data_IF_090549627960
#
_entry.id   IF_090549627960
#
_cell.length_a   1.000
_cell.length_b   1.000
_cell.length_c   1.000
_cell.angle_alpha   90.00
_cell.angle_beta   90.00
_cell.angle_gamma   90.00
#
_symmetry.space_group_name_H-M   'P 1'
#
loop_
_entity.id
_entity.type
_entity.pdbx_description
1 polymer ?
#
# COMPACT_ATOMS: atom_id res chain seq x y z
N UNK A 1 -25.44 -51.94 34.02
CA UNK A 1 -24.98 -50.51 35.18
C UNK A 1 -24.28 -50.23 33.90
N UNK A 2 -23.21 -50.75 33.13
CA UNK A 2 -22.50 -49.83 31.78
C UNK A 2 -22.85 -48.83 31.28
N UNK A 3 -24.20 -49.36 30.30
CA UNK A 3 -24.63 -48.29 29.86
C UNK A 3 -25.28 -47.11 30.36
N UNK A 4 -25.71 -46.83 31.65
CA UNK A 4 -26.20 -45.89 32.53
C UNK A 4 -24.40 -45.18 32.57
N UNK A 5 -23.45 -45.29 32.87
CA UNK A 5 -22.20 -44.75 33.06
C UNK A 5 -21.91 -43.83 31.21
N UNK A 6 -21.84 -44.36 30.80
CA UNK A 6 -21.78 -44.42 29.44
C UNK A 6 -22.61 -42.87 28.87
N UNK A 7 -23.99 -43.46 29.00
CA UNK A 7 -24.98 -41.80 28.91
C UNK A 7 -25.02 -40.79 29.73
N UNK A 8 -24.43 -41.09 30.75
CA UNK A 8 -24.19 -40.26 31.57
C UNK A 8 -23.03 -38.77 31.53
N UNK A 9 -21.69 -39.75 30.85
CA UNK A 9 -20.74 -39.19 30.37
C UNK A 9 -20.95 -38.87 28.98
N UNK A 10 -21.63 -39.35 28.35
CA UNK A 10 -21.73 -38.47 26.72
C UNK A 10 -23.01 -37.21 26.99
N UNK A 11 -23.87 -37.51 27.90
CA UNK A 11 -24.37 -35.64 28.05
C UNK A 11 -23.44 -34.94 28.53
N UNK A 12 -22.84 -35.34 29.93
CA UNK A 12 -22.18 -33.89 30.37
C UNK A 12 -21.09 -33.30 28.93
N UNK A 13 -20.14 -34.88 28.35
CA UNK A 13 -19.33 -33.97 26.96
C UNK A 13 -20.05 -32.77 26.02
N UNK A 14 -21.63 -32.93 25.88
CA UNK A 14 -22.18 -32.51 24.95
C UNK A 14 -23.05 -30.83 25.41
N UNK A 15 -22.97 -30.90 26.75
CA UNK A 15 -23.30 -29.78 27.94
C UNK A 15 -21.83 -28.80 27.98
N UNK A 16 -21.12 -28.97 28.11
CA UNK A 16 -19.77 -28.42 28.12
C UNK A 16 -19.32 -27.86 26.81
N UNK A 17 -19.16 -28.84 25.47
CA UNK A 17 -19.33 -27.79 24.30
C UNK A 17 -19.79 -27.02 24.32
N UNK A 18 -21.52 -27.09 24.21
CA UNK A 18 -22.05 -26.03 24.24
C UNK A 18 -22.01 -24.70 24.63
N UNK A 19 -20.94 -25.18 25.99
CA UNK A 19 -20.99 -23.48 26.85
C UNK A 19 -19.21 -23.23 26.53
N UNK A 20 -18.86 -24.19 25.88
CA UNK A 20 -17.30 -23.21 25.39
C UNK A 20 -17.57 -22.58 23.89
N UNK A 21 -18.61 -22.99 23.14
CA UNK A 21 -18.61 -22.75 22.10
C UNK A 21 -19.49 -21.13 22.33
N UNK A 22 -20.86 -21.29 23.01
CA UNK A 22 -21.42 -19.54 22.48
C UNK A 22 -20.46 -18.77 23.64
N UNK A 23 -19.32 -18.80 24.63
CA UNK A 23 -18.77 -18.27 25.08
C UNK A 23 -17.53 -17.56 24.15
N UNK A 24 -16.87 -17.98 23.70
CA UNK A 24 -15.85 -17.57 23.07
C UNK A 24 -16.27 -17.58 21.23
N UNK A 25 -17.33 -17.87 20.91
CA UNK A 25 -17.65 -17.52 19.21
C UNK A 25 -17.87 -15.89 18.86
N UNK A 26 -18.31 -15.20 20.26
CA UNK A 26 -18.64 -13.52 19.45
C UNK A 26 -17.61 -12.82 20.05
N UNK A 27 -16.63 -13.08 21.21
CA UNK A 27 -14.99 -12.52 20.33
C UNK A 27 -14.25 -12.97 18.92
N UNK A 28 -14.33 -14.51 18.97
CA UNK A 28 -13.38 -14.86 18.04
C UNK A 28 -14.22 -13.34 16.44
N UNK A 29 -15.82 -13.72 15.91
CA UNK A 29 -16.50 -12.71 15.66
C UNK A 29 -15.90 -11.29 15.39
N UNK A 30 -15.98 -10.74 16.86
CA UNK A 30 -15.56 -9.43 17.36
C UNK A 30 -14.49 -9.24 16.33
N UNK A 31 -13.54 -9.84 16.69
CA UNK A 31 -11.94 -9.67 16.52
C UNK A 31 -11.95 -10.30 14.83
N UNK A 32 -12.46 -10.81 14.33
CA UNK A 32 -12.08 -11.00 12.66
C UNK A 32 -12.91 -9.55 12.11
N UNK A 33 -14.19 -9.12 12.52
CA UNK A 33 -14.72 -7.71 11.73
C UNK A 33 -13.92 -6.52 12.23
N UNK A 34 -13.35 -6.73 13.58
CA UNK A 34 -12.06 -5.46 12.90
C UNK A 34 -10.75 -5.70 12.40
N UNK A 35 -10.30 -6.91 12.32
CA UNK A 35 -9.28 -7.32 11.61
C UNK A 35 -9.50 -6.63 10.38
N UNK A 36 -11.05 -7.42 9.88
CA UNK A 36 -11.45 -6.99 8.04
C UNK A 36 -11.64 -5.76 8.29
N UNK A 37 -12.12 -4.57 9.09
CA UNK A 37 -12.16 -3.42 8.74
C UNK A 37 -10.62 -2.70 8.97
N UNK A 38 -9.85 -3.21 9.56
CA UNK A 38 -8.42 -2.50 9.71
C UNK A 38 -7.82 -3.15 8.08
N UNK A 39 -7.98 -4.33 7.95
CA UNK A 39 -7.63 -4.63 6.37
C UNK A 39 -8.11 -3.50 5.43
N UNK A 40 -9.66 -3.84 5.67
CA UNK A 40 -10.12 -2.86 4.94
C UNK A 40 -9.56 -1.13 4.38
N UNK A 41 -9.38 -0.51 5.46
CA UNK A 41 -8.68 1.03 5.59
C UNK A 41 -7.08 0.85 4.94
N UNK A 42 -6.35 -0.38 5.53
CA UNK A 42 -4.89 -0.60 4.86
C UNK A 42 -4.64 -1.05 3.65
N UNK A 43 -5.91 -1.46 3.03
CA UNK A 43 -6.04 -1.24 1.50
C UNK A 43 -5.96 0.03 0.50
N UNK A 44 -6.73 1.09 1.59
CA UNK A 44 -6.95 2.22 0.75
C UNK A 44 -5.59 3.20 0.85
N UNK A 45 -4.46 2.83 1.77
CA UNK A 45 -3.29 3.57 1.53
C UNK A 45 -2.17 2.31 0.95
N UNK A 46 -2.37 1.31 0.43
CA UNK A 46 -1.63 -0.03 -0.06
C UNK A 46 -1.62 0.48 -1.50
N UNK A 47 -2.66 0.92 -1.77
CA UNK A 47 -3.54 1.22 -3.47
C UNK A 47 -2.98 2.36 -3.94
N UNK A 48 -2.17 3.39 -3.50
CA UNK A 48 -1.75 5.06 -4.12
C UNK A 48 -0.98 3.81 -5.30
N UNK A 49 -1.51 3.49 -7.19
CA UNK A 49 -0.81 3.32 -7.67
C UNK A 49 0.39 4.14 -8.19
N UNK A 50 1.54 3.89 -7.59
CA UNK A 50 2.60 5.15 -8.23
C UNK A 50 3.33 5.63 -9.07
N UNK A 51 2.04 4.91 -10.08
CA UNK A 51 2.38 4.60 -11.25
C UNK A 51 3.14 4.08 -12.02
N UNK A 52 3.19 2.76 -11.12
CA UNK A 52 4.33 1.34 -11.46
C UNK A 52 3.36 0.73 -12.92
N UNK A 53 2.03 0.96 -12.95
CA UNK A 53 1.58 0.42 -14.34
C UNK A 53 2.00 1.27 -15.49
N UNK A 54 3.16 2.51 -15.15
CA UNK A 54 3.04 3.33 -16.53
C UNK A 54 4.31 2.86 -17.36
N UNK A 55 4.07 3.43 -18.84
CA UNK A 55 4.96 2.88 -19.50
C UNK A 55 6.53 3.31 -19.70
N UNK A 56 6.21 4.14 -18.76
CA UNK A 56 7.86 4.85 -18.47
C UNK A 56 7.98 4.78 -16.39
N UNK A 57 8.66 4.53 -16.39
CA UNK A 57 9.60 4.42 -15.12
C UNK A 57 10.63 4.71 -14.88
N UNK A 58 10.55 5.46 -13.43
CA UNK A 58 11.82 6.17 -12.85
C UNK A 58 12.32 5.48 -11.64
N UNK A 59 13.74 5.52 -10.74
CA UNK A 59 14.08 5.14 -9.58
C UNK A 59 15.00 6.38 -9.21
N UNK A 60 14.72 6.98 -7.97
CA UNK A 60 15.32 7.94 -7.68
C UNK A 60 16.69 7.31 -7.07
N UNK A 61 18.01 8.28 -7.37
CA UNK A 61 19.13 7.87 -7.35
C UNK A 61 20.13 8.46 -5.99
N UNK A 62 20.13 9.86 -6.65
CA UNK A 62 20.76 10.68 -6.06
C UNK A 62 20.76 11.61 -4.95
N UNK A 63 19.39 11.47 -4.20
CA UNK A 63 19.36 12.52 -3.08
C UNK A 63 18.51 10.92 -2.69
N UNK A 64 18.22 11.47 -1.07
CA UNK A 64 17.79 10.55 -0.27
C UNK A 64 16.62 10.84 -0.15
N UNK A 65 15.82 12.28 0.28
CA UNK A 65 15.02 12.45 -0.13
C UNK A 65 14.64 13.84 -1.52
N UNK A 66 13.86 13.11 -2.33
CA UNK A 66 13.28 14.34 -3.45
C UNK A 66 12.40 15.11 -3.31
N UNK A 67 11.71 16.07 -3.12
CA UNK A 67 10.77 16.95 -2.86
C UNK A 67 9.76 17.13 -4.36
N UNK A 68 8.63 16.74 -3.97
CA UNK A 68 7.97 16.87 -5.32
C UNK A 68 7.35 18.24 -4.56
N UNK A 69 6.92 18.44 -5.88
CA UNK A 69 5.66 19.59 -6.17
C UNK A 69 4.71 19.93 -6.74
N UNK A 70 3.56 20.58 -6.65
CA UNK A 70 3.15 20.76 -7.45
C UNK A 70 2.58 21.65 -8.80
N UNK A 71 3.67 22.08 -8.83
CA UNK A 71 4.45 22.71 -10.03
C UNK A 71 5.81 23.15 -10.63
N UNK A 72 5.86 22.88 -11.63
CA UNK A 72 7.55 22.66 -12.40
C UNK A 72 8.71 23.66 -12.09
N UNK A 73 8.10 24.66 -10.99
CA UNK A 73 9.25 25.26 -10.66
C UNK A 73 10.02 25.77 -9.03
N UNK A 74 10.81 25.95 -8.94
CA UNK A 74 11.82 26.22 -8.31
C UNK A 74 11.54 27.04 -6.25
N UNK A 75 10.30 27.94 -7.27
CA UNK A 75 9.88 29.10 -6.36
C UNK A 75 8.01 28.13 -5.41
N UNK A 76 8.24 27.14 -6.65
CA UNK A 76 6.45 25.89 -5.87
C UNK A 76 7.15 25.64 -4.46
N UNK A 77 6.23 25.80 -3.58
CA UNK A 77 6.81 25.28 -1.95
C UNK A 77 6.34 23.68 -2.44
N UNK A 78 7.19 22.85 -2.00
CA UNK A 78 7.28 21.25 -1.70
C UNK A 78 6.11 21.01 -1.28
N UNK A 79 5.42 19.93 -1.78
CA UNK A 79 3.92 19.05 -1.30
C UNK A 79 4.29 18.74 0.05
N UNK A 80 4.15 19.27 1.19
CA UNK A 80 4.41 18.59 2.47
C UNK A 80 3.86 17.22 3.17
N UNK A 81 3.20 16.48 2.00
CA UNK A 81 2.84 15.05 1.61
C UNK A 81 3.37 14.39 0.93
N UNK A 82 4.37 14.25 0.18
CA UNK A 82 4.88 13.64 -0.46
C UNK A 82 6.76 13.94 -0.70
N UNK A 83 7.69 13.31 0.00
CA UNK A 83 9.28 13.10 -0.65
C UNK A 83 8.95 11.61 -1.15
N UNK A 84 9.96 11.69 -2.29
CA UNK A 84 10.35 10.50 -2.73
C UNK A 84 11.73 10.15 -2.65
N UNK A 85 11.94 9.03 -1.93
CA UNK A 85 13.01 8.52 -1.09
C UNK A 85 14.04 7.69 -2.41
N UNK A 86 15.03 7.88 -2.11
CA UNK A 86 16.19 6.75 -2.50
C UNK A 86 15.86 5.39 -2.84
N UNK A 87 16.07 5.24 -4.22
CA UNK A 87 15.77 3.58 -4.38
C UNK A 87 14.34 3.63 -4.68
N UNK A 88 13.22 4.73 -4.32
CA UNK A 88 11.92 4.05 -5.03
C UNK A 88 11.53 4.82 -6.13
N UNK A 89 10.78 4.04 -6.81
CA UNK A 89 10.19 4.02 -8.55
C UNK A 89 8.78 4.59 -8.39
N UNK A 90 9.32 5.57 -9.61
CA UNK A 90 7.61 6.01 -9.82
C UNK A 90 7.39 6.03 -11.34
N UNK A 91 6.41 5.95 -11.61
CA UNK A 91 5.64 6.07 -12.89
C UNK A 91 5.43 8.09 -12.97
N UNK A 92 6.47 8.06 -14.52
CA UNK A 92 6.26 9.04 -14.80
C UNK A 92 5.89 9.49 -16.57
N UNK A 93 5.82 10.87 -16.91
CA UNK A 93 5.35 11.34 -18.39
C UNK A 93 6.60 11.17 -18.94
N UNK A 94 6.59 11.89 -20.15
CA UNK A 94 7.69 12.48 -21.02
C UNK A 94 7.60 13.80 -21.00
N UNK A 95 6.97 14.54 -20.27
CA UNK A 95 6.95 15.77 -19.89
C UNK A 95 7.87 16.60 -19.04
N UNK A 96 8.59 17.54 -19.56
CA UNK A 96 9.57 17.71 -18.85
C UNK A 96 9.68 19.44 -19.33
N UNK A 97 9.39 20.21 -17.52
CA UNK A 97 8.98 21.29 -17.82
C UNK A 97 10.09 22.39 -16.83
N UNK A 98 11.44 22.90 -17.08
CA UNK A 98 12.03 24.12 -16.36
C UNK A 98 13.11 23.09 -15.01
N UNK A 99 13.36 21.55 -16.12
CA UNK A 99 13.87 20.70 -15.27
C UNK A 99 13.42 19.86 -14.65
N UNK A 100 12.18 19.63 -14.10
CA UNK A 100 11.24 19.00 -13.28
C UNK A 100 10.21 18.28 -14.64
N UNK A 101 10.28 16.95 -14.16
CA UNK A 101 9.50 15.94 -14.85
C UNK A 101 8.80 15.95 -14.11
N UNK A 102 7.16 15.58 -14.84
CA UNK A 102 5.77 15.42 -14.50
C UNK A 102 5.66 14.12 -14.30
N UNK A 103 5.15 13.39 -12.72
CA UNK A 103 4.96 12.16 -11.66
C UNK A 103 3.69 11.78 -12.75
N UNK A 104 3.45 10.46 -12.56
CA UNK A 104 1.81 10.19 -13.17
C UNK A 104 0.99 10.52 -11.94
N UNK A 105 0.85 10.57 -10.83
CA UNK A 105 0.17 11.37 -9.96
C UNK A 105 -0.33 13.18 -10.30
N UNK A 106 0.44 13.82 -11.36
CA UNK A 106 0.36 14.85 -11.77
C UNK A 106 1.24 16.10 -11.25
N UNK A 107 2.02 15.53 -9.99
CA UNK A 107 3.22 16.29 -9.40
C UNK A 107 4.15 16.36 -10.08
N UNK A 108 5.32 17.06 -9.61
CA UNK A 108 6.80 17.26 -10.75
C UNK A 108 8.13 16.82 -9.67
N UNK A 109 8.74 16.41 -10.01
CA UNK A 109 10.47 15.84 -9.41
C UNK A 109 11.13 16.28 -10.26
N UNK A 110 12.45 16.73 -9.40
CA UNK A 110 13.36 17.21 -10.41
C UNK A 110 14.66 15.96 -10.92
N UNK A 111 14.28 16.02 -12.52
CA UNK A 111 14.64 14.83 -13.74
C UNK A 111 16.10 14.97 -13.25
N UNK A 112 17.21 15.51 -13.24
CA UNK A 112 18.71 15.24 -12.68
C UNK A 112 18.81 14.46 -11.32
N UNK A 113 18.25 14.23 -10.47
CA UNK A 113 17.51 13.11 -9.46
C UNK A 113 16.96 11.84 -9.91
N UNK A 114 16.28 11.56 -11.07
CA UNK A 114 15.34 10.46 -11.40
C UNK A 114 15.91 9.78 -12.90
N UNK A 115 16.42 8.35 -12.73
CA UNK A 115 16.71 7.42 -13.74
C UNK A 115 15.75 7.04 -14.27
N UNK A 116 15.74 6.82 -15.38
CA UNK A 116 14.99 5.64 -16.01
C UNK A 116 15.55 4.06 -15.77
N UNK A 117 14.30 3.48 -15.22
CA UNK A 117 14.59 1.85 -15.59
C UNK A 117 14.79 1.11 -16.70
N UNK A 118 15.25 0.53 -16.67
CA UNK A 118 15.66 -0.34 -17.91
C UNK A 118 14.83 -1.06 -18.85
N UNK A 119 14.98 -1.39 -20.15
CA UNK A 119 14.14 -0.78 -21.08
C UNK A 119 12.72 -1.36 -21.77
N UNK A 120 12.21 -0.74 -22.54
CA UNK A 120 13.18 0.20 -23.47
C UNK A 120 12.72 1.87 -23.06
N UNK A 121 13.97 2.61 -22.81
CA UNK A 121 14.33 3.74 -22.31
C UNK A 121 13.90 5.09 -23.06
N UNK A 122 13.83 4.49 -24.35
CA UNK A 122 12.82 5.60 -25.57
C UNK A 122 10.94 5.85 -25.00
N UNK A 123 10.98 5.22 -24.12
CA UNK A 123 9.54 5.39 -23.53
C UNK A 123 9.67 6.25 -22.59
N UNK A 124 10.79 7.12 -22.23
CA UNK A 124 10.98 8.15 -21.16
C UNK A 124 11.61 9.05 -21.68
N UNK A 125 11.74 9.56 -23.14
CA UNK A 125 12.91 10.62 -23.97
C UNK A 125 11.78 11.13 -23.80
N UNK A 126 11.85 12.63 -23.60
CA UNK A 126 10.50 14.12 -23.71
C UNK A 126 10.80 14.14 -25.02
N UNK A 127 8.94 14.30 -25.11
CA UNK A 127 8.14 14.52 -26.16
C UNK A 127 8.51 16.32 -26.60
#
# INVERSE_FOLDING_TARGET
MVKAVDDWRSKRKAERDKITFTRKWPFALGLGLVLGLLALIDKGTLAADQGLTSTCQVTVVDTELLPVRSEPDAAAQPTAKYNLKRGEQRGVTTTLQNGYRKLSDGNWALDRYLRPLPPPLDKCAPS
#
